data_IF_785909907243
#
_entry.id   IF_785909907243
#
_cell.length_a   1.000
_cell.length_b   1.000
_cell.length_c   1.000
_cell.angle_alpha   90.00
_cell.angle_beta   90.00
_cell.angle_gamma   90.00
#
_symmetry.space_group_name_H-M   'P 1'
#
loop_
_entity.id
_entity.type
_entity.pdbx_description
1 polymer ?
#
# COMPACT_ATOMS: atom_id res chain seq x y z
N UNK A 1 18.01 4.18 -0.48
CA UNK A 1 16.94 3.57 -1.44
C UNK A 1 15.67 4.56 -1.57
N UNK A 2 15.34 4.81 -2.57
CA UNK A 2 14.02 5.81 -2.57
C UNK A 2 12.76 4.96 -2.49
N UNK A 3 11.92 5.85 -2.27
CA UNK A 3 10.52 4.74 -2.48
C UNK A 3 9.87 4.42 -3.34
N UNK A 4 10.63 4.65 -4.67
CA UNK A 4 10.14 4.21 -5.97
C UNK A 4 10.93 3.13 -6.17
N UNK A 5 12.64 2.86 -5.15
CA UNK A 5 13.09 1.31 -5.26
C UNK A 5 12.75 0.59 -4.02
N UNK A 6 12.14 0.90 -2.97
CA UNK A 6 11.53 0.16 -2.24
C UNK A 6 10.31 -0.68 -2.69
N UNK A 7 9.26 -0.13 -3.32
CA UNK A 7 8.13 -0.52 -4.08
C UNK A 7 8.76 -1.75 -4.76
N UNK A 8 9.95 -1.05 -5.56
CA UNK A 8 10.28 -2.43 -7.03
C UNK A 8 10.70 -3.42 -6.40
N UNK A 9 11.37 -3.33 -5.03
CA UNK A 9 11.83 -4.43 -4.52
C UNK A 9 10.91 -5.29 -4.06
N UNK A 10 9.35 -4.91 -3.09
CA UNK A 10 8.52 -5.35 -2.52
C UNK A 10 7.66 -6.05 -4.05
N UNK A 11 7.50 -5.52 -5.20
CA UNK A 11 6.92 -6.13 -5.95
C UNK A 11 7.70 -7.51 -6.49
N UNK A 12 9.28 -7.11 -6.34
CA UNK A 12 9.75 -8.03 -6.71
C UNK A 12 10.06 -9.39 -5.57
N UNK A 13 9.94 -9.14 -4.86
CA UNK A 13 9.57 -10.20 -3.67
C UNK A 13 7.97 -11.06 -4.05
N UNK A 14 7.13 -10.29 -4.36
CA UNK A 14 6.18 -10.89 -4.34
C UNK A 14 5.99 -11.34 -5.23
N UNK A 15 6.48 -11.41 -6.57
CA UNK A 15 7.11 -11.75 -7.94
C UNK A 15 7.46 -13.46 -7.59
N UNK A 16 8.41 -13.04 -7.02
CA UNK A 16 9.50 -14.85 -6.65
C UNK A 16 8.63 -15.12 -6.02
N UNK A 17 7.59 -15.26 -4.63
CA UNK A 17 6.74 -15.81 -4.07
C UNK A 17 5.19 -16.20 -4.74
N UNK A 18 5.14 -15.96 -6.21
CA UNK A 18 3.99 -16.39 -7.11
C UNK A 18 3.01 -15.64 -6.98
N UNK A 19 3.15 -14.05 -6.48
CA UNK A 19 2.17 -13.38 -6.14
C UNK A 19 2.50 -11.92 -7.47
N UNK A 20 1.20 -11.97 -8.47
CA UNK A 20 1.36 -10.95 -9.41
C UNK A 20 1.77 -11.40 -10.94
N UNK A 21 1.13 -11.34 -11.98
CA UNK A 21 1.48 -10.29 -12.76
C UNK A 21 0.47 -9.41 -13.67
N UNK A 22 0.23 -8.62 -12.55
CA UNK A 22 -0.85 -7.23 -13.51
C UNK A 22 -0.18 -7.00 -14.57
N UNK A 23 0.83 -7.57 -14.80
CA UNK A 23 1.44 -7.07 -16.41
C UNK A 23 1.41 -8.08 -17.21
N UNK A 24 1.30 -9.10 -17.00
CA UNK A 24 1.16 -10.30 -18.08
C UNK A 24 -0.50 -10.68 -17.93
N UNK A 25 -1.61 -10.47 -17.67
CA UNK A 25 -2.65 -10.04 -17.49
C UNK A 25 -3.18 -9.40 -19.00
N UNK A 26 -3.62 -9.90 -19.89
CA UNK A 26 -4.27 -8.87 -21.26
C UNK A 26 -5.71 -8.27 -21.02
N UNK A 27 -6.49 -9.15 -20.50
CA UNK A 27 -7.79 -9.34 -20.20
C UNK A 27 -8.12 -7.77 -19.76
N UNK A 28 -9.11 -7.30 -19.48
CA UNK A 28 -9.20 -5.68 -19.02
C UNK A 28 -10.40 -6.26 -17.62
N UNK A 29 -10.71 -7.07 -17.89
CA UNK A 29 -11.90 -7.51 -16.99
C UNK A 29 -11.03 -8.38 -15.85
N UNK A 30 -10.38 -9.38 -15.93
CA UNK A 30 -9.43 -9.93 -15.39
C UNK A 30 -8.19 -8.88 -14.29
N UNK A 31 -7.83 -8.06 -15.51
CA UNK A 31 -6.94 -6.82 -14.80
C UNK A 31 -7.64 -6.42 -13.59
N UNK A 32 -9.04 -5.56 -13.47
CA UNK A 32 -10.02 -5.64 -12.71
C UNK A 32 -10.21 -6.22 -11.68
N UNK A 33 -10.55 -7.37 -11.83
CA UNK A 33 -10.42 -8.35 -10.51
C UNK A 33 -9.48 -7.99 -9.88
N UNK A 34 -8.05 -8.59 -10.55
CA UNK A 34 -6.58 -8.37 -10.16
C UNK A 34 -6.20 -7.23 -8.99
N UNK A 35 -6.69 -6.16 -9.62
CA UNK A 35 -6.45 -5.02 -9.15
C UNK A 35 -7.51 -4.85 -7.47
N UNK A 36 -8.77 -5.47 -8.00
CA UNK A 36 -9.76 -5.57 -6.97
C UNK A 36 -9.11 -6.38 -5.74
N UNK A 37 -8.26 -7.61 -6.01
CA UNK A 37 -7.78 -8.21 -4.70
C UNK A 37 -6.62 -8.16 -4.48
N UNK A 38 -5.83 -7.01 -5.37
CA UNK A 38 -5.10 -6.20 -4.69
C UNK A 38 -5.33 -5.41 -3.64
N UNK A 39 -6.60 -4.52 -3.54
CA UNK A 39 -6.66 -3.26 -2.67
C UNK A 39 -7.14 -4.56 -1.52
N UNK A 40 -7.86 -5.55 -1.96
CA UNK A 40 -8.35 -6.11 -0.57
C UNK A 40 -7.51 -6.97 0.30
N UNK A 41 -6.38 -7.32 -0.29
CA UNK A 41 -5.10 -7.36 0.48
C UNK A 41 -5.15 -6.59 1.77
N UNK A 42 -4.54 -5.26 0.54
CA UNK A 42 -4.54 -3.90 1.78
C UNK A 42 -5.43 -3.79 2.65
N UNK A 43 -6.75 -3.90 2.99
CA UNK A 43 -7.72 -4.47 3.54
C UNK A 43 -7.53 -5.48 4.66
N UNK A 44 -7.09 -6.57 4.35
CA UNK A 44 -6.98 -7.13 4.78
C UNK A 44 -5.74 -7.04 6.20
N UNK A 45 -5.00 -6.93 5.57
CA UNK A 45 -3.43 -6.43 6.67
C UNK A 45 -3.71 -4.97 7.48
N UNK A 46 -4.84 -4.21 7.00
CA UNK A 46 -5.09 -3.15 8.08
C UNK A 46 -6.31 -3.62 8.87
N UNK A 47 -7.05 -4.55 8.40
CA UNK A 47 -7.83 -5.47 9.35
C UNK A 47 -7.22 -5.71 10.83
N UNK A 48 -5.85 -7.19 10.58
CA UNK A 48 -5.02 -7.49 11.39
C UNK A 48 -4.36 -6.57 12.18
N UNK A 49 -3.80 -5.03 11.68
CA UNK A 49 -3.66 -4.24 12.57
C UNK A 49 -4.37 -3.15 13.12
N UNK A 50 -6.12 -3.65 13.20
CA UNK A 50 -7.13 -3.21 14.25
C UNK A 50 -7.05 -4.70 15.28
N UNK A 51 -6.97 -6.16 15.04
CA UNK A 51 -7.30 -6.73 15.73
C UNK A 51 -5.71 -6.91 16.69
N UNK A 52 -4.48 -6.64 16.09
CA UNK A 52 -3.53 -6.27 17.35
C UNK A 52 -3.81 -5.14 18.27
N UNK A 53 -4.38 -4.00 17.73
CA UNK A 53 -5.29 -2.97 18.76
C UNK A 53 -5.96 -3.76 19.89
N UNK A 54 -6.96 -4.15 19.14
CA UNK A 54 -7.99 -4.75 20.44
C UNK A 54 -7.07 -6.31 21.35
N UNK A 55 -6.10 -6.48 20.81
CA UNK A 55 -5.32 -7.16 21.52
C UNK A 55 -3.96 -6.67 22.36
N UNK A 56 -4.05 -5.20 22.82
CA UNK A 56 -2.99 -3.79 23.07
C UNK A 56 -1.69 -4.51 22.83
N UNK A 57 -1.70 -4.80 21.43
CA UNK A 57 -0.05 -5.46 21.58
C UNK A 57 0.26 -4.24 20.01
N UNK A 58 1.12 -3.33 20.70
CA UNK A 58 1.45 -2.14 19.77
C UNK A 58 2.68 -2.90 19.26
N UNK A 59 3.97 -4.15 19.10
CA UNK A 59 4.71 -4.21 18.37
C UNK A 59 3.84 -5.20 17.65
N UNK A 60 2.90 -6.19 17.43
CA UNK A 60 2.36 -6.86 16.58
C UNK A 60 1.39 -5.61 15.71
N UNK A 61 0.76 -4.35 15.95
CA UNK A 61 0.61 -3.34 15.19
C UNK A 61 1.39 -2.97 14.36
N UNK A 62 2.51 -2.38 14.86
CA UNK A 62 3.63 -2.11 14.01
C UNK A 62 3.96 -2.46 13.12
N UNK A 63 4.04 -4.31 13.02
CA UNK A 63 4.21 -4.67 11.93
C UNK A 63 3.12 -4.95 11.38
N UNK A 64 1.99 -5.74 11.69
CA UNK A 64 0.92 -5.14 10.22
C UNK A 64 0.81 -4.12 9.55
N UNK A 65 1.02 -3.04 10.46
CA UNK A 65 0.95 -1.52 9.89
C UNK A 65 2.05 -1.55 8.73
N UNK A 66 3.21 -1.85 8.84
CA UNK A 66 4.52 -2.29 8.29
C UNK A 66 3.94 -2.87 6.94
N UNK A 67 2.98 -4.00 6.79
CA UNK A 67 2.52 -5.06 6.28
C UNK A 67 1.60 -4.25 5.19
N UNK A 68 0.59 -3.34 5.55
CA UNK A 68 0.26 -2.42 4.88
C UNK A 68 0.69 -1.73 4.37
N UNK A 69 1.79 -1.11 3.97
CA UNK A 69 2.57 0.13 3.96
C UNK A 69 3.33 -1.53 2.37
N UNK A 70 3.69 -2.50 2.66
CA UNK A 70 4.72 -3.54 2.12
C UNK A 70 3.34 -3.52 0.43
N UNK A 71 2.26 -3.44 1.33
CA UNK A 71 1.47 -4.35 0.04
C UNK A 71 1.13 -3.23 -0.88
N UNK A 72 1.00 -2.36 -0.09
CA UNK A 72 0.65 -0.63 -0.90
C UNK A 72 1.59 -0.30 -1.82
N UNK A 73 2.65 -0.40 -0.97
CA UNK A 73 4.11 0.03 -2.33
C UNK A 73 4.00 -1.58 -3.47
N UNK A 74 4.48 -2.36 -2.78
CA UNK A 74 3.79 -3.53 -4.31
C UNK A 74 2.63 -3.09 -5.30
N UNK A 75 1.32 -2.77 -4.94
CA UNK A 75 0.29 -2.44 -5.70
C UNK A 75 0.56 -1.18 -6.12
N UNK A 76 1.00 -0.07 -5.90
CA UNK A 76 1.33 1.06 -6.69
C UNK A 76 2.83 0.97 -7.24
N UNK A 77 3.58 -0.18 -7.29
CA UNK A 77 4.56 -0.35 -7.91
C UNK A 77 4.39 -1.07 -9.23
N UNK A 78 3.46 -1.92 -9.31
CA UNK A 78 2.37 -2.65 -10.15
C UNK A 78 1.59 -1.91 -11.12
N UNK A 79 1.17 -0.60 -10.88
CA UNK A 79 0.52 0.35 -11.54
C UNK A 79 1.49 1.22 -13.10
N UNK A 80 1.23 1.17 -13.92
CA UNK A 80 1.98 1.34 -15.17
C UNK A 80 1.91 3.54 -14.95
N UNK A 81 2.87 3.88 -15.03
CA UNK A 81 3.63 5.01 -15.33
C UNK A 81 3.35 5.89 -13.67
N UNK A 82 2.77 5.23 -12.63
CA UNK A 82 3.08 5.64 -11.18
C UNK A 82 4.33 5.93 -10.88
N UNK A 83 4.69 7.21 -10.47
CA UNK A 83 5.78 7.28 -9.43
C UNK A 83 5.45 7.72 -7.92
N UNK A 84 5.61 6.68 -7.27
CA UNK A 84 5.30 6.61 -6.00
C UNK A 84 5.80 8.28 -5.22
N UNK A 85 7.58 8.23 -5.52
CA UNK A 85 7.70 9.35 -4.71
C UNK A 85 7.48 10.63 -5.01
N UNK A 86 7.09 10.69 -6.56
CA UNK A 86 6.13 12.37 -7.07
C UNK A 86 5.16 12.17 -6.53
N UNK A 87 4.07 11.54 -6.13
CA UNK A 87 3.05 11.51 -5.63
C UNK A 87 3.18 11.76 -4.73
N UNK A 88 3.77 11.16 -3.80
CA UNK A 88 3.81 11.26 -1.77
C UNK A 88 4.63 12.50 -1.60
N UNK A 89 5.48 13.17 -1.97
CA UNK A 89 6.21 14.37 -1.95
C UNK A 89 4.94 15.37 -2.39
N UNK A 90 4.17 15.32 -3.70
CA UNK A 90 2.80 16.07 -3.40
C UNK A 90 2.14 16.22 -2.83
N UNK A 91 1.63 14.91 -1.82
CA UNK A 91 0.58 14.90 -1.42
C UNK A 91 0.95 15.29 0.26
N UNK A 92 2.16 15.42 0.73
CA UNK A 92 2.55 15.64 1.83
C UNK A 92 3.00 17.08 1.74
N UNK A 93 3.37 18.33 0.55
CA UNK A 93 3.30 19.30 -0.04
C UNK A 93 2.07 19.94 0.55
N UNK A 94 0.59 19.24 -0.07
CA UNK A 94 -0.52 19.58 0.08
C UNK A 94 -1.08 19.58 1.59
N UNK A 95 -0.78 18.53 2.14
CA UNK A 95 -0.92 18.08 3.74
C UNK A 95 -0.26 19.37 4.83
N UNK A 96 0.47 19.96 4.82
CA UNK A 96 1.61 20.65 5.23
C UNK A 96 0.46 22.22 5.07
N UNK A 97 0.26 22.27 3.95
CA UNK A 97 -1.04 23.50 3.60
C UNK A 97 -2.51 23.40 4.26
N UNK A 98 -2.45 21.99 4.46
CA UNK A 98 -4.13 21.67 4.75
C UNK A 98 -4.51 22.66 6.12
N UNK A 99 -5.62 23.44 6.26
CA UNK A 99 -6.17 24.23 7.47
C UNK A 99 -6.05 23.24 8.66
N UNK A 100 -5.31 23.64 9.77
CA UNK A 100 -6.04 23.02 10.95
C UNK A 100 -7.53 22.57 11.19
N UNK A 101 -7.86 21.23 10.89
CA UNK A 101 -9.46 20.66 11.14
C UNK A 101 -9.60 21.31 12.52
N UNK A 102 -10.11 22.11 12.87
CA UNK A 102 -10.61 22.55 15.17
C UNK A 102 -11.21 21.16 15.47
N UNK A 103 -11.30 20.67 16.25
CA UNK A 103 -11.49 19.63 17.16
C UNK A 103 -12.06 18.03 16.28
N UNK A 104 -11.56 17.98 15.02
CA UNK A 104 -11.58 16.61 14.90
C UNK A 104 -10.03 15.88 15.09
N UNK A 105 -10.46 15.27 16.63
CA UNK A 105 -9.74 13.97 16.93
C UNK A 105 -10.11 12.58 15.20
N UNK A 106 -8.88 12.64 15.03
CA UNK A 106 -9.29 11.30 13.54
C UNK A 106 -9.77 10.10 14.22
#
# INVERSE_FOLDING_TARGET
MSVNEIGKECLEIARKNGFSPLRQIEDPEDKKWYLATAITGIHSEASEMYEALRENSIDRMAKEGIDVLIRTLEFLSNLKGVDIEKELRTKMEINKNRPFLHGKIL
#
